data_IF_670768618856
#
_entry.id   IF_670768618856
#
_cell.length_a   1.000
_cell.length_b   1.000
_cell.length_c   1.000
_cell.angle_alpha   90.00
_cell.angle_beta   90.00
_cell.angle_gamma   90.00
#
_symmetry.space_group_name_H-M   'P 1'
#
loop_
_entity.id
_entity.type
_entity.pdbx_description
1 polymer ?
#
# COMPACT_ATOMS: atom_id res chain seq x y z
N UNK A 1 19.04 -40.01 13.71
CA UNK A 1 19.58 -39.30 13.12
C UNK A 1 20.06 -37.85 13.47
N UNK A 2 21.09 -37.38 14.20
CA UNK A 2 20.83 -36.14 14.44
C UNK A 2 21.72 -34.79 13.00
N UNK A 3 20.92 -34.00 12.85
CA UNK A 3 21.60 -33.68 11.30
C UNK A 3 22.77 -32.85 12.43
N UNK A 4 23.81 -32.75 12.40
CA UNK A 4 25.15 -31.78 12.72
C UNK A 4 24.95 -30.86 11.65
N UNK A 5 24.58 -29.80 11.64
CA UNK A 5 24.40 -28.73 10.93
C UNK A 5 26.32 -27.64 11.15
N UNK A 6 26.99 -28.09 9.69
CA UNK A 6 28.22 -27.49 9.83
C UNK A 6 28.40 -25.97 9.71
N UNK A 7 29.40 -25.23 10.06
CA UNK A 7 29.65 -24.06 9.83
C UNK A 7 29.07 -23.45 8.05
N UNK A 8 29.51 -24.28 7.10
CA UNK A 8 29.37 -24.36 5.78
C UNK A 8 28.04 -24.44 5.81
N UNK A 9 27.08 -25.21 5.82
CA UNK A 9 26.15 -25.71 5.71
C UNK A 9 24.99 -23.84 6.42
N UNK A 10 24.94 -23.77 7.35
CA UNK A 10 24.81 -21.93 7.57
C UNK A 10 24.79 -21.24 6.84
N UNK A 11 25.54 -20.85 6.11
CA UNK A 11 26.83 -20.40 4.78
C UNK A 11 25.80 -20.08 4.18
N UNK A 12 25.23 -22.12 3.21
CA UNK A 12 24.78 -22.17 2.31
C UNK A 12 23.48 -21.48 2.46
N UNK A 13 22.90 -21.73 3.21
CA UNK A 13 21.11 -21.90 3.70
C UNK A 13 21.33 -20.06 3.69
N UNK A 14 22.26 -19.21 4.14
CA UNK A 14 22.18 -18.15 4.10
C UNK A 14 22.54 -17.55 3.10
N UNK A 15 22.68 -17.94 1.92
CA UNK A 15 23.10 -17.26 0.61
C UNK A 15 21.91 -17.59 -0.27
N UNK A 16 21.24 -19.02 -0.16
CA UNK A 16 20.01 -19.07 -0.81
C UNK A 16 18.87 -18.47 -0.13
N UNK A 17 18.97 -18.07 1.03
CA UNK A 17 17.73 -17.25 1.52
C UNK A 17 18.05 -15.67 0.94
N UNK A 18 19.36 -15.45 1.15
CA UNK A 18 18.96 -14.13 0.76
C UNK A 18 18.74 -13.71 -0.82
N UNK A 19 18.83 -15.09 -1.80
CA UNK A 19 18.71 -15.01 -2.92
C UNK A 19 17.56 -14.56 -2.90
N UNK A 20 16.72 -15.81 -2.71
CA UNK A 20 15.26 -15.88 -2.48
C UNK A 20 14.48 -14.40 -2.06
N UNK A 21 15.09 -13.35 -0.65
CA UNK A 21 14.75 -12.09 -0.20
C UNK A 21 15.04 -11.16 -1.80
N UNK A 22 16.21 -11.17 -2.33
CA UNK A 22 15.89 -10.26 -3.73
C UNK A 22 15.44 -10.53 -4.32
N UNK A 23 15.20 -12.21 -4.67
CA UNK A 23 14.29 -12.10 -5.69
C UNK A 23 12.70 -11.58 -5.70
N UNK A 24 12.38 -12.19 -4.29
CA UNK A 24 11.30 -11.86 -3.85
C UNK A 24 10.66 -10.38 -3.55
N UNK A 25 11.85 -9.83 -3.30
CA UNK A 25 11.31 -7.97 -3.23
C UNK A 25 11.10 -7.15 -4.98
N UNK A 26 11.77 -7.48 -5.50
CA UNK A 26 11.78 -7.36 -7.04
C UNK A 26 10.35 -7.42 -8.20
N UNK A 27 10.05 -8.64 -7.52
CA UNK A 27 8.70 -9.20 -7.97
C UNK A 27 7.68 -8.43 -7.07
N UNK A 28 7.92 -8.42 -5.53
CA UNK A 28 6.97 -7.87 -4.99
C UNK A 28 6.44 -6.12 -5.38
N UNK A 29 7.65 -5.60 -5.18
CA UNK A 29 8.02 -3.87 -5.70
C UNK A 29 6.98 -4.22 -7.00
N UNK A 30 7.08 -4.62 -8.00
CA UNK A 30 6.75 -4.70 -8.97
C UNK A 30 5.31 -4.62 -9.33
N UNK A 31 4.24 -5.47 -8.83
CA UNK A 31 3.09 -5.43 -8.12
C UNK A 31 2.78 -4.50 -7.53
N UNK A 32 3.05 -3.98 -6.21
CA UNK A 32 2.86 -3.10 -5.77
C UNK A 32 2.91 -1.61 -6.47
N UNK A 33 3.93 -1.63 -6.86
CA UNK A 33 3.66 -0.22 -8.40
C UNK A 33 3.28 -0.43 -9.31
N UNK A 34 2.63 -1.24 -10.08
CA UNK A 34 1.33 -1.27 -10.95
C UNK A 34 0.07 -0.95 -10.58
N UNK A 35 -0.31 -1.70 -9.02
CA UNK A 35 -1.41 -1.60 -8.15
C UNK A 35 -1.41 0.33 -8.17
N UNK A 36 -0.43 1.02 -7.42
CA UNK A 36 -0.15 2.30 -7.21
C UNK A 36 -1.00 3.05 -7.99
N UNK A 37 0.50 2.58 -9.37
CA UNK A 37 0.08 3.33 -10.47
C UNK A 37 -1.41 3.43 -10.86
N UNK A 38 -1.95 1.97 -10.70
CA UNK A 38 -3.81 1.78 -11.34
C UNK A 38 -4.32 2.69 -10.67
N UNK A 39 -4.87 2.54 -9.23
CA UNK A 39 -5.43 3.75 -8.32
C UNK A 39 -5.09 5.03 -8.58
N UNK A 40 -4.21 4.91 -8.80
CA UNK A 40 -4.00 6.77 -8.68
C UNK A 40 -4.32 7.25 -10.29
N UNK A 41 -3.93 6.38 -11.23
CA UNK A 41 -4.98 6.77 -12.53
C UNK A 41 -6.28 6.75 -12.35
N UNK A 42 -6.54 5.85 -11.69
CA UNK A 42 -8.44 5.82 -12.01
C UNK A 42 -9.02 6.88 -10.85
N UNK A 43 -8.47 6.96 -9.81
CA UNK A 43 -8.60 8.23 -9.00
C UNK A 43 -8.77 9.53 -9.66
N UNK A 44 -7.56 9.91 -10.91
CA UNK A 44 -7.63 11.13 -11.17
C UNK A 44 -8.68 11.33 -12.47
N UNK A 45 -8.53 10.14 -13.12
CA UNK A 45 -9.44 9.71 -13.95
C UNK A 45 -11.33 9.77 -13.77
N UNK A 46 -11.03 9.30 -12.81
CA UNK A 46 -13.00 9.26 -11.95
C UNK A 46 -12.83 11.29 -11.48
N UNK A 47 -11.96 11.46 -10.46
CA UNK A 47 -12.72 12.93 -9.52
C UNK A 47 -11.79 13.98 -10.51
N UNK A 48 -11.70 13.99 -11.76
CA UNK A 48 -11.01 14.89 -12.52
C UNK A 48 -10.12 16.72 -11.31
N UNK A 49 -9.40 16.28 -11.04
CA UNK A 49 -8.80 17.17 -9.50
C UNK A 49 -8.57 18.45 -10.46
N UNK A 50 -8.61 19.66 -10.04
CA UNK A 50 -7.40 20.96 -10.69
C UNK A 50 -6.34 21.15 -9.83
N UNK A 51 -6.19 19.79 -8.72
CA UNK A 51 -4.67 20.02 -8.39
C UNK A 51 -4.44 19.19 -7.45
N UNK A 52 -3.47 18.13 -7.65
CA UNK A 52 -3.27 17.36 -6.81
C UNK A 52 -1.46 17.02 -6.24
N UNK A 53 -2.00 16.69 -5.30
CA UNK A 53 -0.41 16.36 -4.14
C UNK A 53 0.10 14.91 -4.18
N UNK A 54 0.93 14.40 -3.72
CA UNK A 54 1.37 12.89 -3.36
C UNK A 54 2.37 12.71 -2.65
N UNK A 55 2.03 12.13 -1.84
CA UNK A 55 2.82 11.75 -0.46
C UNK A 55 3.06 10.02 -0.68
N UNK A 56 4.45 9.56 -0.62
CA UNK A 56 4.89 8.48 -0.81
C UNK A 56 4.90 7.52 0.67
N UNK A 57 4.22 6.17 0.72
CA UNK A 57 4.50 5.88 2.14
C UNK A 57 5.01 4.66 2.52
N UNK A 58 5.98 4.09 2.83
CA UNK A 58 7.12 3.44 3.05
C UNK A 58 7.66 2.97 1.74
N UNK A 59 7.67 3.88 0.64
CA UNK A 59 8.17 3.49 -0.90
C UNK A 59 7.08 2.71 -1.36
N UNK A 60 7.02 1.24 -1.20
CA UNK A 60 5.99 0.11 -2.10
C UNK A 60 5.14 -0.21 -1.39
N UNK A 61 4.68 0.72 0.00
CA UNK A 61 3.60 -0.41 0.81
C UNK A 61 2.25 1.00 0.31
N UNK A 62 2.52 2.15 -0.10
CA UNK A 62 1.28 2.96 -0.51
C UNK A 62 1.45 4.49 -1.08
N UNK A 63 0.27 5.17 -0.59
CA UNK A 63 0.96 6.65 -0.71
C UNK A 63 -0.50 7.18 -0.38
N UNK A 64 -0.56 8.36 0.33
CA UNK A 64 -1.68 9.76 0.45
C UNK A 64 -1.71 10.40 -0.84
N UNK A 65 -2.73 10.96 -1.42
CA UNK A 65 -3.18 12.05 -2.29
C UNK A 65 -4.17 12.91 -1.89
N UNK A 66 -3.76 14.09 -2.34
CA UNK A 66 -4.93 14.83 -1.80
C UNK A 66 -5.22 15.29 -3.15
N UNK A 67 -6.63 15.39 -3.44
CA UNK A 67 -6.85 16.19 -4.82
C UNK A 67 -8.05 17.03 -4.82
N UNK A 68 -7.79 18.38 -5.00
CA UNK A 68 -8.53 19.78 -4.90
C UNK A 68 -10.04 19.51 -6.43
N UNK A 69 -10.87 19.50 -5.98
CA UNK A 69 -11.74 19.14 -6.95
C UNK A 69 -12.39 20.61 -7.48
N UNK A 70 -12.13 22.10 -6.91
CA UNK A 70 -12.84 23.03 -7.11
C UNK A 70 -13.68 23.15 -7.60
N UNK A 71 -14.68 22.63 -7.12
CA UNK A 71 -16.34 22.35 -7.27
C UNK A 71 -16.87 23.52 -6.04
N UNK A 72 -18.06 24.16 -5.83
CA UNK A 72 -18.73 24.66 -4.87
C UNK A 72 -19.17 23.92 -3.90
N UNK A 73 -19.27 22.64 -3.58
CA UNK A 73 -19.45 22.12 -2.59
C UNK A 73 -18.54 20.81 -1.99
N UNK A 74 -17.70 20.76 -2.72
CA UNK A 74 -16.37 19.51 -2.59
C UNK A 74 -15.49 20.32 -2.67
N UNK A 75 -14.34 20.32 -1.36
CA UNK A 75 -13.27 21.32 -1.47
C UNK A 75 -12.16 20.52 -1.99
N UNK A 76 -11.78 18.91 -1.14
CA UNK A 76 -10.54 18.20 -1.70
C UNK A 76 -11.36 16.87 -1.16
N UNK A 77 -10.67 15.25 -1.96
CA UNK A 77 -11.03 14.45 -1.68
C UNK A 77 -9.18 13.70 -1.42
N UNK A 78 -9.29 13.53 0.23
CA UNK A 78 -8.54 12.73 0.69
C UNK A 78 -7.97 11.31 0.58
N UNK A 79 -6.95 10.41 -0.27
CA UNK A 79 -7.18 9.27 -0.37
C UNK A 79 -5.81 8.54 0.21
N UNK A 80 -6.03 7.47 0.75
CA UNK A 80 -5.06 6.72 1.30
C UNK A 80 -4.68 5.75 1.00
N UNK A 81 -4.17 5.17 0.03
CA UNK A 81 -3.87 3.54 -0.36
C UNK A 81 -2.83 2.96 0.96
N UNK A 82 -3.04 1.89 0.96
CA UNK A 82 -2.36 1.17 1.42
C UNK A 82 -1.97 -0.68 1.27
N UNK A 83 -1.03 -0.73 0.72
CA UNK A 83 -0.55 -2.05 0.30
C UNK A 83 0.16 -3.00 0.83
N UNK A 84 -0.30 -3.85 0.95
CA UNK A 84 0.47 -5.33 1.73
C UNK A 84 2.26 -5.86 1.26
N UNK A 85 2.69 -4.97 2.67
CA UNK A 85 4.27 -5.31 1.52
C UNK A 85 5.02 -6.34 1.13
N UNK A 86 4.19 -6.81 -0.23
CA UNK A 86 4.79 -8.51 -0.88
C UNK A 86 5.83 -8.08 -1.37
N UNK A 87 7.19 -7.14 -1.33
CA UNK A 87 8.37 -7.01 -1.29
C UNK A 87 9.27 -7.70 0.04
N UNK A 88 8.71 -7.68 0.87
CA UNK A 88 9.34 -8.03 2.09
C UNK A 88 9.09 -9.66 2.46
N UNK A 89 10.19 -10.04 2.29
CA UNK A 89 9.70 -11.52 2.28
C UNK A 89 9.46 -12.52 3.99
N UNK A 90 10.15 -11.59 4.36
CA UNK A 90 9.94 -12.36 5.92
C UNK A 90 8.73 -11.84 6.64
N UNK A 91 8.36 -10.23 6.38
CA UNK A 91 7.14 -9.70 6.84
C UNK A 91 5.59 -9.52 6.08
N UNK A 92 5.88 -10.70 4.99
CA UNK A 92 4.71 -10.62 4.15
C UNK A 92 4.09 -11.91 4.73
N UNK A 93 3.85 -13.03 4.97
CA UNK A 93 3.60 -13.83 5.93
C UNK A 93 2.79 -13.09 7.35
N UNK A 94 3.37 -12.26 7.44
CA UNK A 94 3.19 -12.00 8.85
C UNK A 94 2.13 -10.76 8.68
N UNK A 95 1.77 -10.10 7.70
CA UNK A 95 1.08 -8.68 7.36
C UNK A 95 -0.24 -9.41 6.22
N UNK A 96 0.16 -10.84 5.79
CA UNK A 96 -0.77 -11.25 5.85
C UNK A 96 -2.02 -12.52 6.58
N UNK A 97 -1.27 -12.66 7.63
CA UNK A 97 -2.14 -13.26 8.61
C UNK A 97 -3.13 -11.82 9.58
N UNK A 98 -2.30 -10.55 9.37
CA UNK A 98 -2.97 -9.21 10.20
C UNK A 98 -3.32 -9.09 9.56
N UNK A 99 -3.08 -8.19 8.50
CA UNK A 99 -3.74 -6.89 7.76
C UNK A 99 -4.70 -8.09 6.60
N UNK A 100 -4.17 -9.22 5.94
CA UNK A 100 -4.80 -9.58 5.23
C UNK A 100 -5.06 -9.17 3.76
N UNK A 101 -4.90 -7.75 3.68
CA UNK A 101 -5.53 -7.32 2.47
C UNK A 101 -5.01 -6.09 2.15
N UNK A 102 -5.27 -5.66 1.56
CA UNK A 102 -5.14 -4.28 0.56
C UNK A 102 -6.41 -2.97 1.26
N UNK A 103 -5.73 -1.65 1.48
CA UNK A 103 -6.79 -0.72 1.86
C UNK A 103 -6.94 0.33 1.11
N UNK A 104 -8.13 1.23 1.02
CA UNK A 104 -8.39 2.20 0.39
C UNK A 104 -9.25 3.06 1.42
N UNK A 105 -8.87 4.56 1.80
CA UNK A 105 -9.22 5.11 2.54
C UNK A 105 -9.61 6.51 1.53
N UNK A 106 -10.60 6.56 1.81
CA UNK A 106 -11.41 7.85 1.01
C UNK A 106 -12.41 8.59 2.00
N UNK A 107 -11.68 10.05 1.99
CA UNK A 107 -11.93 11.46 2.53
C UNK A 107 -12.56 12.38 2.16
N UNK A 108 -13.69 12.92 2.50
CA UNK A 108 -14.23 14.21 1.26
C UNK A 108 -14.11 14.91 2.26
N UNK A 109 -13.47 15.87 1.54
CA UNK A 109 -14.27 17.45 2.70
C UNK A 109 -14.37 18.77 2.23
N UNK A 110 -15.62 18.46 2.46
CA UNK A 110 -16.85 19.74 1.86
C UNK A 110 -16.05 21.10 2.42
N UNK A 111 -16.43 22.38 2.06
CA UNK A 111 -16.30 23.48 1.94
C UNK A 111 -17.48 24.00 3.12
N UNK A 112 -18.65 23.16 3.37
CA UNK A 112 -19.83 23.87 4.27
C UNK A 112 -19.41 22.81 5.79
N UNK A 113 -19.21 23.58 6.63
CA UNK A 113 -18.63 22.87 7.83
C UNK A 113 -20.46 21.71 8.60
N UNK A 114 -20.31 20.59 8.60
CA UNK A 114 -20.89 19.49 8.84
C UNK A 114 -21.14 19.56 10.59
N UNK A 115 -21.65 19.74 11.41
CA UNK A 115 -21.04 19.01 12.68
C UNK A 115 -21.02 17.61 13.64
N UNK A 116 -21.18 17.17 12.17
CA UNK A 116 -21.15 15.38 12.70
C UNK A 116 -19.91 14.97 10.99
N UNK A 117 -19.56 13.82 11.52
CA UNK A 117 -18.77 13.14 10.66
C UNK A 117 -19.44 11.75 10.26
N UNK A 118 -19.40 10.95 9.15
CA UNK A 118 -19.60 10.25 8.63
C UNK A 118 -18.93 8.87 7.76
N UNK A 119 -19.02 7.45 8.30
CA UNK A 119 -17.36 6.70 8.07
C UNK A 119 -18.36 5.71 7.84
N UNK A 120 -18.10 5.02 6.26
CA UNK A 120 -18.31 4.30 5.47
C UNK A 120 -17.46 2.95 5.73
N UNK A 121 -17.66 2.23 5.98
CA UNK A 121 -16.72 0.72 6.35
C UNK A 121 -17.73 -0.41 5.34
N UNK A 122 -16.79 -1.11 4.52
CA UNK A 122 -17.49 -2.64 3.90
C UNK A 122 -16.59 -3.19 4.63
N UNK A 123 -17.54 -4.30 4.89
CA UNK A 123 -17.05 -5.47 6.45
C UNK A 123 -16.11 -6.15 5.18
N UNK A 124 -15.32 -6.96 5.86
CA UNK A 124 -14.16 -7.82 5.02
C UNK A 124 -13.73 -6.82 3.96
N UNK A 125 -12.68 -6.20 4.80
CA UNK A 125 -11.69 -5.44 3.94
C UNK A 125 -10.36 -6.32 4.35
#
# INVERSE_FOLDING_TARGET
>A
MVFELTPTDFLLITIVVALVAVAQFFKGRKINLILMNYTASKFEEILKPKDKIYQWLGLYVGYKAVFKIGNKTLDRVEVTLTLIPRQSLLYYPIALLTSRFDRVFLVYCFKRKFYREAHLVRKCY
#
